data_IF_659734972872
#
_entry.id   IF_659734972872
#
_cell.length_a   1.000
_cell.length_b   1.000
_cell.length_c   1.000
_cell.angle_alpha   90.00
_cell.angle_beta   90.00
_cell.angle_gamma   90.00
#
_symmetry.space_group_name_H-M   'P 1'
#
loop_
_entity.id
_entity.type
_entity.pdbx_description
1 polymer ?
#
# COMPACT_ATOMS: atom_id res chain seq x y z
N UNK A 1 9.97 10.13 40.80
CA UNK A 1 9.47 11.26 39.99
C UNK A 1 9.58 10.62 38.73
N UNK A 2 8.50 10.73 37.63
CA UNK A 2 8.28 10.53 36.81
C UNK A 2 9.57 10.52 35.53
N UNK A 3 10.00 9.49 34.61
CA UNK A 3 10.14 9.96 33.24
C UNK A 3 10.11 8.73 32.50
N UNK A 4 9.71 9.35 31.09
CA UNK A 4 8.77 8.44 30.50
C UNK A 4 9.82 7.70 29.40
N UNK A 5 8.86 6.63 28.82
CA UNK A 5 9.99 6.13 27.73
C UNK A 5 9.38 6.57 26.90
N UNK A 6 10.43 6.30 25.57
CA UNK A 6 10.16 7.22 24.28
C UNK A 6 11.26 5.93 23.49
N UNK A 7 11.07 5.66 22.05
CA UNK A 7 11.44 4.88 21.29
C UNK A 7 12.27 5.47 20.72
N UNK A 8 13.08 4.64 19.88
CA UNK A 8 13.76 5.19 18.51
C UNK A 8 14.97 5.45 19.20
N UNK A 9 16.65 4.51 18.93
CA UNK A 9 17.80 5.69 19.05
C UNK A 9 18.05 6.74 18.56
N UNK A 10 18.98 7.43 19.15
CA UNK A 10 19.67 8.67 18.53
C UNK A 10 21.06 8.44 18.83
N UNK A 11 22.33 7.85 18.31
CA UNK A 11 23.91 7.42 18.75
C UNK A 11 23.84 8.93 18.90
N UNK A 12 24.90 9.07 20.17
CA UNK A 12 25.39 10.63 19.92
C UNK A 12 27.21 10.40 19.80
N UNK A 13 27.65 11.00 18.87
CA UNK A 13 29.10 10.74 18.64
C UNK A 13 29.69 11.84 19.17
N UNK A 14 31.15 11.35 19.81
CA UNK A 14 31.95 11.91 20.84
C UNK A 14 33.26 12.67 20.04
N UNK A 15 33.70 13.99 19.79
CA UNK A 15 34.27 14.37 18.79
C UNK A 15 35.80 14.48 19.39
N UNK A 16 36.38 13.93 19.22
CA UNK A 16 38.35 14.38 19.47
C UNK A 16 38.86 15.46 17.99
N UNK A 17 38.91 16.77 18.32
CA UNK A 17 39.69 18.14 17.58
C UNK A 17 41.43 17.94 17.00
N UNK A 18 41.51 17.72 16.29
CA UNK A 18 43.15 18.23 15.52
C UNK A 18 42.88 19.68 15.22
N UNK A 19 43.39 20.89 15.03
CA UNK A 19 43.00 21.95 14.99
C UNK A 19 43.76 22.21 13.32
N UNK A 20 43.72 22.80 12.13
CA UNK A 20 44.57 23.55 11.23
C UNK A 20 43.26 23.65 9.94
N UNK A 21 43.02 24.95 9.93
CA UNK A 21 42.32 25.68 8.69
C UNK A 21 40.90 25.20 8.45
N UNK A 22 39.80 26.24 8.09
CA UNK A 22 38.87 26.79 8.27
C UNK A 22 37.90 26.44 6.98
N UNK A 23 36.99 25.23 7.15
CA UNK A 23 35.29 24.98 6.54
C UNK A 23 34.89 24.18 6.81
N UNK A 24 33.42 25.04 7.91
CA UNK A 24 32.39 23.87 8.01
C UNK A 24 31.35 23.57 7.13
N UNK A 25 30.97 22.11 6.84
CA UNK A 25 29.85 21.82 6.31
C UNK A 25 29.08 21.05 7.40
N UNK A 26 28.03 21.59 7.84
CA UNK A 26 27.17 21.02 8.47
C UNK A 26 26.20 20.45 7.50
N UNK A 27 25.86 19.03 7.23
CA UNK A 27 24.69 18.23 6.47
C UNK A 27 23.38 17.75 7.14
N UNK A 28 23.04 18.35 7.57
CA UNK A 28 21.40 17.66 8.24
C UNK A 28 20.91 17.00 7.42
N UNK A 29 20.75 15.56 7.39
CA UNK A 29 19.97 14.63 6.68
C UNK A 29 18.92 14.94 6.69
N UNK A 30 17.86 14.96 5.32
CA UNK A 30 16.56 15.11 5.23
C UNK A 30 16.57 13.56 4.19
N UNK A 31 16.11 12.70 4.34
CA UNK A 31 15.52 11.71 3.40
C UNK A 31 14.41 12.33 2.85
N UNK A 32 14.59 12.92 1.29
CA UNK A 32 13.78 13.54 0.53
C UNK A 32 13.67 12.46 -0.93
N UNK A 33 12.53 12.01 -1.25
CA UNK A 33 12.13 10.98 -2.26
C UNK A 33 12.21 12.55 -3.09
N UNK A 34 13.23 12.71 -4.21
CA UNK A 34 13.68 13.66 -5.23
C UNK A 34 14.88 12.62 -6.27
N UNK A 35 14.28 13.63 -7.96
CA UNK A 35 15.93 13.72 -8.74
C UNK A 35 16.58 13.30 -8.59
N UNK A 36 17.88 12.84 -8.81
CA UNK A 36 19.23 13.16 -9.05
C UNK A 36 19.41 14.10 -10.19
N UNK A 37 19.51 15.02 -9.35
CA UNK A 37 20.23 16.55 -9.96
C UNK A 37 21.60 16.16 -9.78
N UNK A 38 22.30 16.29 -11.10
CA UNK A 38 23.54 16.76 -11.09
C UNK A 38 23.75 17.87 -10.96
N UNK A 39 23.91 18.37 -9.43
CA UNK A 39 24.24 20.08 -8.64
C UNK A 39 25.89 20.57 -8.93
N UNK A 40 26.08 21.38 -9.71
CA UNK A 40 27.42 21.68 -9.75
C UNK A 40 27.67 23.22 -9.21
N UNK A 41 28.35 23.36 -8.55
CA UNK A 41 28.83 24.76 -7.56
C UNK A 41 30.24 25.39 -7.71
N UNK A 42 30.20 26.51 -8.27
CA UNK A 42 31.41 27.19 -8.91
C UNK A 42 32.46 27.27 -7.40
N UNK A 43 33.63 27.25 -7.77
CA UNK A 43 34.70 28.12 -7.36
C UNK A 43 36.50 27.60 -7.93
N UNK A 44 36.75 28.78 -8.37
CA UNK A 44 38.07 29.39 -9.12
C UNK A 44 38.80 28.37 -9.14
N UNK A 45 39.46 28.15 -10.51
CA UNK A 45 40.39 28.04 -11.30
C UNK A 45 41.85 27.26 -10.49
N UNK A 46 41.92 26.16 -11.15
CA UNK A 46 43.39 25.40 -11.29
C UNK A 46 43.85 24.70 -12.46
N UNK A 47 45.35 24.98 -12.52
CA UNK A 47 45.81 24.48 -13.58
C UNK A 47 47.23 23.43 -13.38
N UNK A 48 46.64 21.89 -14.24
CA UNK A 48 48.00 20.62 -13.82
C UNK A 48 48.26 21.10 -15.05
N UNK A 49 49.72 20.42 -15.60
CA UNK A 49 50.78 20.20 -16.47
C UNK A 49 50.70 18.81 -16.30
N UNK A 50 51.28 18.67 -17.94
CA UNK A 50 51.22 16.81 -18.16
C UNK A 50 52.89 16.43 -17.96
N UNK A 51 52.89 15.18 -17.91
CA UNK A 51 53.94 14.14 -18.01
C UNK A 51 53.44 12.89 -18.50
N UNK A 52 54.61 12.62 -19.77
CA UNK A 52 54.75 11.18 -20.12
C UNK A 52 53.90 9.75 -19.34
N UNK A 53 53.81 8.88 -19.99
CA UNK A 53 52.85 7.52 -19.50
C UNK A 53 52.25 6.84 -18.92
N UNK A 54 50.96 6.90 -19.57
CA UNK A 54 49.85 5.78 -19.06
C UNK A 54 48.90 6.49 -18.50
N UNK A 55 47.95 7.16 -19.02
CA UNK A 55 47.15 8.33 -18.36
C UNK A 55 46.41 7.35 -17.22
N UNK A 56 45.95 7.91 -16.14
CA UNK A 56 44.96 7.56 -15.00
C UNK A 56 43.59 6.84 -15.71
N UNK A 57 43.39 5.49 -14.87
CA UNK A 57 42.16 4.73 -15.52
C UNK A 57 41.32 5.70 -14.02
N UNK A 58 40.33 6.34 -14.64
CA UNK A 58 39.50 7.10 -13.91
C UNK A 58 38.53 5.70 -13.37
N UNK A 59 38.84 4.88 -12.87
CA UNK A 59 37.48 4.37 -11.97
C UNK A 59 36.67 4.98 -10.97
N UNK A 60 35.99 5.48 -10.92
CA UNK A 60 35.51 6.05 -9.57
C UNK A 60 34.86 5.50 -8.84
N UNK A 61 35.79 4.95 -7.79
CA UNK A 61 36.11 4.47 -6.60
C UNK A 61 35.79 5.64 -5.49
N UNK A 62 34.38 6.49 -5.41
CA UNK A 62 34.51 6.76 -4.09
C UNK A 62 33.54 5.81 -3.46
N UNK A 63 35.18 5.02 -2.94
CA UNK A 63 34.40 3.84 -1.59
C UNK A 63 34.46 4.19 -0.59
N UNK A 64 33.47 5.16 -0.05
CA UNK A 64 32.46 5.59 1.29
C UNK A 64 31.44 5.22 1.40
N UNK A 65 30.56 4.76 0.82
CA UNK A 65 28.99 3.61 1.07
C UNK A 65 29.14 2.26 0.71
N UNK A 66 29.20 1.57 1.24
CA UNK A 66 28.88 0.09 0.66
C UNK A 66 27.56 -0.18 0.47
N UNK A 67 26.44 0.68 -0.06
CA UNK A 67 25.27 0.52 -1.01
C UNK A 67 25.44 1.60 -2.05
N UNK A 68 25.83 0.58 -3.08
CA UNK A 68 26.54 0.99 -4.59
C UNK A 68 24.74 1.64 -5.29
N UNK A 69 25.25 3.12 -5.56
CA UNK A 69 24.44 3.69 -6.30
C UNK A 69 24.59 3.67 -7.46
N UNK A 70 23.80 3.26 -8.46
CA UNK A 70 23.72 2.84 -9.81
C UNK A 70 24.85 4.27 -10.65
N UNK A 71 25.73 3.83 -10.90
CA UNK A 71 26.36 5.41 -12.38
C UNK A 71 25.68 4.95 -13.31
N UNK A 72 25.84 6.65 -14.21
CA UNK A 72 25.22 6.31 -15.55
C UNK A 72 26.44 6.05 -16.27
N UNK A 73 26.25 5.22 -17.17
CA UNK A 73 27.14 4.81 -18.50
C UNK A 73 26.92 5.47 -19.76
N UNK A 74 27.23 6.44 -20.26
CA UNK A 74 27.52 7.10 -21.53
C UNK A 74 28.61 6.78 -22.59
N UNK A 75 28.71 5.92 -23.56
CA UNK A 75 29.50 5.76 -24.41
C UNK A 75 28.90 5.83 -25.99
N UNK A 76 29.67 5.77 -26.84
CA UNK A 76 29.63 5.58 -28.15
C UNK A 76 30.16 4.52 -29.18
N UNK A 77 29.89 4.02 -29.98
CA UNK A 77 30.49 2.79 -30.53
C UNK A 77 30.97 2.85 -31.52
N UNK A 78 32.07 2.06 -32.42
CA UNK A 78 32.14 2.30 -33.87
C UNK A 78 31.01 1.29 -34.59
N UNK A 79 31.13 2.20 -35.72
CA UNK A 79 29.77 1.51 -36.63
C UNK A 79 30.12 0.01 -37.37
N UNK A 80 31.38 -0.13 -37.65
CA UNK A 80 31.44 -1.31 -38.25
C UNK A 80 31.68 -2.49 -37.34
N UNK A 81 31.89 -2.14 -35.78
CA UNK A 81 32.06 -3.41 -34.81
C UNK A 81 31.04 -3.62 -33.69
N UNK A 82 30.77 -2.25 -33.62
CA UNK A 82 29.48 -1.74 -32.18
C UNK A 82 30.25 -2.10 -31.35
N UNK A 83 31.42 -2.23 -30.99
CA UNK A 83 32.33 -2.21 -30.16
C UNK A 83 32.27 -0.56 -29.64
N UNK A 84 32.98 -0.58 -28.16
CA UNK A 84 32.89 1.03 -27.39
C UNK A 84 33.74 1.55 -28.56
N UNK A 85 33.53 3.24 -28.99
CA UNK A 85 34.67 3.97 -29.39
C UNK A 85 35.15 4.55 -28.52
N UNK A 86 36.18 5.21 -28.60
CA UNK A 86 36.65 6.44 -28.08
C UNK A 86 37.89 7.24 -28.65
N UNK A 87 37.67 8.81 -28.41
CA UNK A 87 37.91 9.90 -28.10
C UNK A 87 37.76 11.01 -27.76
N UNK A 88 37.93 11.21 -26.24
CA UNK A 88 37.43 12.54 -25.41
C UNK A 88 38.48 13.51 -25.69
N UNK A 89 38.27 14.60 -26.18
CA UNK A 89 38.80 15.74 -26.36
C UNK A 89 38.46 16.60 -25.30
N UNK A 90 38.93 17.32 -24.61
CA UNK A 90 38.17 18.40 -23.90
C UNK A 90 39.32 19.74 -24.09
N UNK A 91 38.96 21.04 -24.84
CA UNK A 91 39.51 21.69 -25.59
C UNK A 91 40.84 22.42 -25.25
N UNK A 92 41.75 23.33 -25.33
CA UNK A 92 41.72 23.67 -27.11
C UNK A 92 43.20 23.40 -27.69
N UNK A 93 43.29 22.98 -29.16
CA UNK A 93 44.33 23.14 -29.75
C UNK A 93 45.64 22.51 -29.95
N UNK A 94 46.34 21.65 -30.30
CA UNK A 94 46.61 20.88 -31.93
C UNK A 94 46.03 19.15 -31.74
N UNK A 95 46.51 19.39 -33.28
CA UNK A 95 46.39 17.82 -33.68
C UNK A 95 46.84 16.24 -32.78
N UNK A 96 45.98 15.35 -32.67
CA UNK A 96 46.67 14.04 -32.59
C UNK A 96 46.16 13.10 -33.61
N UNK A 97 47.14 12.60 -34.05
CA UNK A 97 46.72 10.92 -34.60
C UNK A 97 46.39 9.89 -33.53
N UNK A 98 45.90 8.98 -34.15
CA UNK A 98 45.53 7.79 -33.48
C UNK A 98 45.95 6.98 -32.02
N UNK A 99 44.76 6.53 -31.40
CA UNK A 99 44.97 5.43 -30.43
C UNK A 99 43.93 4.90 -29.89
N UNK A 100 43.47 3.91 -29.84
CA UNK A 100 41.94 3.27 -29.41
C UNK A 100 42.03 3.07 -28.01
N UNK A 101 41.19 4.09 -27.22
CA UNK A 101 40.60 4.35 -25.56
C UNK A 101 39.13 4.57 -25.44
N UNK A 102 38.69 3.24 -24.41
CA UNK A 102 37.60 3.72 -24.23
C UNK A 102 36.49 5.14 -23.42
N UNK A 103 36.02 6.17 -23.87
CA UNK A 103 35.52 7.32 -23.15
C UNK A 103 34.78 6.99 -22.08
N UNK A 104 34.89 7.05 -21.04
CA UNK A 104 33.93 7.07 -19.92
C UNK A 104 33.80 8.97 -19.95
N UNK A 105 32.79 9.26 -19.45
CA UNK A 105 32.40 10.38 -19.21
C UNK A 105 32.63 10.69 -18.38
N UNK A 106 33.31 11.16 -17.28
CA UNK A 106 33.07 11.92 -16.01
C UNK A 106 33.64 13.03 -15.84
N UNK A 107 32.77 14.31 -16.26
CA UNK A 107 33.40 15.39 -15.77
C UNK A 107 33.00 15.94 -14.29
N UNK A 108 33.92 15.82 -13.33
CA UNK A 108 33.81 16.54 -12.15
C UNK A 108 34.17 17.86 -11.47
N UNK A 109 34.68 18.37 -13.21
CA UNK A 109 34.15 20.11 -13.49
C UNK A 109 33.21 20.69 -13.74
N UNK A 110 32.95 22.16 -13.00
CA UNK A 110 32.02 23.06 -13.60
C UNK A 110 32.04 23.78 -15.20
N UNK A 111 31.11 23.01 -15.66
CA UNK A 111 31.22 24.24 -16.76
C UNK A 111 32.15 23.84 -18.19
N UNK A 112 32.62 22.70 -18.06
CA UNK A 112 33.42 22.25 -19.22
C UNK A 112 32.54 20.93 -20.39
N UNK A 113 32.28 21.96 -21.37
CA UNK A 113 32.37 21.45 -22.96
C UNK A 113 33.10 20.54 -23.12
N UNK A 114 32.43 18.92 -22.88
CA UNK A 114 32.90 17.45 -23.49
C UNK A 114 32.69 17.93 -25.05
N UNK A 115 33.79 17.74 -25.43
CA UNK A 115 33.58 17.08 -27.35
C UNK A 115 33.79 16.19 -27.56
N UNK A 116 33.39 15.33 -28.15
CA UNK A 116 33.32 14.02 -29.08
C UNK A 116 33.44 14.65 -30.55
N UNK A 117 34.94 13.88 -30.67
CA UNK A 117 35.09 13.85 -32.18
C UNK A 117 35.65 12.48 -32.84
N UNK A 118 35.09 12.15 -33.85
CA UNK A 118 35.08 10.92 -34.30
C UNK A 118 35.95 11.22 -36.02
N UNK A 119 36.37 10.96 -36.77
CA UNK A 119 36.52 10.49 -38.45
C UNK A 119 35.37 10.06 -38.96
N UNK A 120 34.69 11.59 -39.72
CA UNK A 120 33.37 10.91 -40.26
C UNK A 120 33.85 9.22 -41.06
N UNK A 121 32.55 8.53 -40.63
CA UNK A 121 32.32 7.39 -41.07
C UNK A 121 32.87 6.16 -40.36
N UNK A 122 33.35 6.80 -38.85
CA UNK A 122 33.79 5.91 -37.52
C UNK A 122 32.37 5.82 -36.80
N UNK A 123 31.76 6.29 -36.24
CA UNK A 123 31.15 6.78 -35.38
C UNK A 123 29.45 5.85 -35.56
N UNK A 124 29.47 4.51 -34.73
CA UNK A 124 27.77 4.09 -34.88
C UNK A 124 26.91 4.85 -34.12
N UNK A 125 26.83 4.83 -32.36
CA UNK A 125 25.38 5.08 -31.92
C UNK A 125 25.91 5.38 -30.52
N UNK A 126 25.60 6.58 -29.93
CA UNK A 126 25.41 6.91 -28.69
C UNK A 126 24.26 6.05 -27.87
N UNK A 127 24.95 5.37 -26.86
CA UNK A 127 24.63 4.43 -26.26
C UNK A 127 24.37 5.27 -24.09
N UNK A 128 23.24 4.91 -23.83
CA UNK A 128 23.22 5.30 -22.03
C UNK A 128 22.75 4.51 -21.70
N UNK A 129 22.93 4.26 -20.49
CA UNK A 129 22.40 3.12 -19.69
C UNK A 129 23.10 3.32 -18.16
N UNK A 130 22.46 2.37 -17.10
CA UNK A 130 23.23 2.24 -15.96
C UNK A 130 23.92 1.70 -15.65
N UNK A 131 24.85 1.33 -14.72
CA UNK A 131 26.25 0.53 -14.61
C UNK A 131 25.47 -1.02 -13.77
N UNK A 132 24.52 -0.78 -13.23
CA UNK A 132 24.06 -2.30 -12.72
C UNK A 132 22.67 -2.41 -13.78
N UNK A 133 22.37 -2.22 -15.03
CA UNK A 133 21.84 -2.83 -15.06
C UNK A 133 20.42 -2.45 -14.63
N UNK A 134 20.20 -1.65 -13.85
CA UNK A 134 18.55 -1.28 -13.83
C UNK A 134 18.49 -0.50 -14.64
N UNK A 135 16.81 -0.35 -14.42
CA UNK A 135 15.62 0.73 -15.28
C UNK A 135 15.74 1.81 -14.91
N UNK A 136 15.76 2.49 -16.21
CA UNK A 136 15.25 4.29 -15.78
C UNK A 136 14.53 5.16 -16.36
N UNK A 137 13.71 6.33 -15.98
CA UNK A 137 13.31 7.26 -17.07
C UNK A 137 14.04 8.18 -17.77
N UNK A 138 14.15 8.21 -19.37
CA UNK A 138 15.10 9.20 -19.81
C UNK A 138 14.13 9.96 -20.20
N UNK A 139 14.44 11.69 -19.61
CA UNK A 139 13.68 13.05 -19.29
C UNK A 139 13.95 13.83 -20.33
N UNK A 140 16.01 13.95 -20.40
CA UNK A 140 15.71 15.22 -21.30
C UNK A 140 18.02 14.77 -21.29
N UNK A 141 18.16 15.57 -22.29
CA UNK A 141 19.48 15.89 -22.75
C UNK A 141 19.63 16.97 -23.83
N UNK A 142 20.68 17.17 -23.69
CA UNK A 142 20.83 18.89 -24.58
C UNK A 142 22.75 18.35 -25.42
N UNK A 143 22.48 18.08 -26.70
CA UNK A 143 23.03 18.27 -27.37
C UNK A 143 23.57 19.25 -28.33
N UNK A 144 24.70 19.41 -28.81
CA UNK A 144 25.05 20.37 -29.85
C UNK A 144 25.82 19.63 -30.85
N UNK A 145 25.28 19.79 -32.24
CA UNK A 145 25.80 19.18 -33.54
C UNK A 145 25.95 20.42 -34.79
N UNK A 146 26.87 19.97 -35.34
CA UNK A 146 26.87 20.44 -37.18
C UNK A 146 25.57 20.64 -37.49
N UNK A 147 26.00 21.37 -38.38
CA UNK A 147 24.45 21.63 -39.34
C UNK A 147 23.48 20.57 -39.99
N UNK A 148 22.32 20.69 -39.83
CA UNK A 148 21.40 19.89 -40.35
C UNK A 148 21.24 17.88 -40.48
N UNK A 149 20.74 17.62 -38.99
CA UNK A 149 20.62 16.45 -38.49
C UNK A 149 19.33 15.52 -38.23
N UNK A 150 18.86 14.84 -38.78
CA UNK A 150 17.89 13.93 -37.72
C UNK A 150 18.22 12.96 -36.71
N UNK A 151 18.00 13.52 -35.51
CA UNK A 151 18.48 12.33 -34.48
C UNK A 151 17.37 11.56 -34.10
N UNK A 152 17.93 10.34 -33.76
CA UNK A 152 16.88 8.99 -34.17
C UNK A 152 16.96 8.51 -32.54
N UNK A 153 16.37 8.42 -31.42
CA UNK A 153 16.35 8.34 -30.31
C UNK A 153 15.56 6.63 -29.90
N UNK A 154 15.53 5.97 -29.59
CA UNK A 154 15.51 4.40 -29.46
C UNK A 154 15.63 4.20 -28.04
N UNK A 155 14.78 3.75 -27.15
CA UNK A 155 14.52 3.45 -25.98
C UNK A 155 14.32 1.68 -26.18
N UNK A 156 14.93 1.14 -25.21
CA UNK A 156 14.91 -0.47 -24.98
C UNK A 156 14.50 -0.89 -23.45
N UNK A 157 13.71 -2.24 -23.14
CA UNK A 157 13.35 -3.04 -21.99
C UNK A 157 13.77 -4.80 -22.59
N UNK A 158 15.01 -4.66 -21.69
CA UNK A 158 15.63 -5.94 -21.72
C UNK A 158 16.17 -6.39 -23.07
N UNK A 159 16.41 -5.21 -23.81
CA UNK A 159 16.97 -5.92 -24.90
C UNK A 159 16.01 -5.37 -26.33
N UNK A 160 14.98 -5.42 -26.16
CA UNK A 160 13.69 -5.07 -27.00
C UNK A 160 13.39 -3.62 -27.01
N UNK A 161 13.10 -3.69 -28.12
CA UNK A 161 13.02 -1.94 -28.39
C UNK A 161 11.49 -1.49 -28.08
N UNK A 162 11.50 -0.60 -27.46
CA UNK A 162 9.96 0.22 -27.14
C UNK A 162 9.84 1.25 -27.72
N UNK A 163 10.31 1.81 -29.04
CA UNK A 163 9.79 2.30 -29.76
C UNK A 163 10.89 3.72 -29.80
N UNK A 164 10.54 4.05 -31.04
CA UNK A 164 11.92 5.41 -31.58
C UNK A 164 11.27 6.96 -31.93
N UNK A 165 11.98 7.66 -31.47
CA UNK A 165 11.34 9.19 -31.86
C UNK A 165 12.57 10.00 -32.76
N UNK A 166 12.16 10.59 -33.98
CA UNK A 166 13.13 11.44 -34.93
C UNK A 166 12.90 13.03 -34.11
N UNK A 167 14.12 13.26 -34.46
CA UNK A 167 14.15 14.86 -33.91
C UNK A 167 14.98 15.66 -34.96
N UNK A 168 14.56 16.78 -35.73
CA UNK A 168 15.20 17.36 -36.79
C UNK A 168 15.87 18.89 -36.31
N UNK A 169 17.26 18.37 -36.00
CA UNK A 169 18.35 19.17 -35.63
C UNK A 169 18.05 20.36 -37.16
N UNK A 170 17.41 21.14 -37.20
CA UNK A 170 17.55 22.18 -38.22
C UNK A 170 18.47 23.63 -37.52
N UNK A 171 19.73 24.15 -38.15
CA UNK A 171 20.40 25.42 -37.61
C UNK A 171 19.91 26.21 -39.21
N UNK A 172 19.44 27.17 -38.92
CA UNK A 172 19.82 28.34 -39.79
C UNK A 172 20.10 29.16 -38.71
N UNK A 173 21.71 29.28 -39.50
CA UNK A 173 22.66 30.46 -39.03
C UNK A 173 22.86 30.67 -37.83
N UNK A 174 24.66 30.25 -37.20
CA UNK A 174 25.80 30.57 -36.43
C UNK A 174 25.54 31.24 -35.23
N UNK A 175 26.39 30.13 -34.65
CA UNK A 175 26.84 30.30 -32.90
C UNK A 175 26.09 30.45 -31.77
N UNK A 176 26.11 29.44 -31.21
CA UNK A 176 25.73 29.41 -30.08
C UNK A 176 23.85 28.85 -29.46
N UNK A 177 23.54 28.45 -29.84
CA UNK A 177 21.92 27.45 -29.66
C UNK A 177 21.86 26.16 -29.45
N UNK A 178 22.33 25.22 -28.29
CA UNK A 178 22.34 24.18 -28.25
C UNK A 178 20.89 23.55 -28.36
N UNK A 179 20.28 22.41 -29.10
CA UNK A 179 19.15 21.57 -29.24
C UNK A 179 19.28 20.95 -28.10
N UNK A 180 18.26 21.47 -27.00
CA UNK A 180 17.95 20.83 -26.00
C UNK A 180 16.97 19.89 -26.54
N UNK A 181 17.15 18.38 -26.14
CA UNK A 181 16.04 17.25 -25.91
C UNK A 181 15.48 17.62 -24.75
N UNK A 182 14.36 17.87 -24.58
CA UNK A 182 13.69 17.78 -23.42
C UNK A 182 12.27 16.89 -23.30
N UNK A 183 11.80 17.13 -21.69
CA UNK A 183 10.61 16.50 -21.84
C UNK A 183 9.63 16.27 -22.80
N UNK A 184 9.01 17.28 -23.78
CA UNK A 184 8.30 17.59 -24.51
C UNK A 184 8.23 16.83 -26.01
N UNK A 185 9.68 16.34 -25.91
CA UNK A 185 10.00 15.29 -26.84
C UNK A 185 10.40 13.92 -26.60
N UNK A 186 10.81 13.86 -25.08
CA UNK A 186 11.27 12.42 -24.25
C UNK A 186 10.34 11.82 -23.63
N UNK A 187 9.02 12.37 -23.31
CA UNK A 187 8.21 11.73 -22.27
C UNK A 187 6.90 10.52 -22.66
N UNK A 188 7.53 10.62 -24.51
CA UNK A 188 6.53 9.19 -24.46
C UNK A 188 7.00 7.76 -23.62
N UNK A 189 5.61 7.23 -23.49
CA UNK A 189 5.81 5.78 -22.88
C UNK A 189 6.86 4.75 -23.33
N UNK A 190 7.94 5.14 -24.48
CA UNK A 190 8.94 4.49 -24.96
C UNK A 190 9.97 4.72 -23.90
N UNK A 191 10.19 5.77 -23.15
CA UNK A 191 11.18 5.89 -22.84
C UNK A 191 11.05 6.05 -20.93
N UNK A 192 10.09 5.32 -20.83
CA UNK A 192 9.48 4.93 -19.02
C UNK A 192 10.67 3.66 -18.86
N UNK A 193 10.50 3.46 -18.01
CA UNK A 193 11.08 1.78 -17.49
C UNK A 193 11.87 1.40 -18.31
N UNK A 194 13.27 1.73 -19.19
CA UNK A 194 14.05 1.65 -19.90
C UNK A 194 15.84 1.23 -19.06
N UNK A 195 16.03 -0.10 -19.99
CA UNK A 195 17.63 -0.37 -19.60
C UNK A 195 18.46 0.44 -20.26
N UNK A 196 18.36 0.84 -21.37
CA UNK A 196 18.82 1.42 -22.23
C UNK A 196 18.37 2.15 -23.16
N UNK A 197 19.39 3.66 -23.52
CA UNK A 197 18.26 4.25 -24.69
C UNK A 197 19.71 4.67 -25.56
N UNK A 198 19.36 4.86 -26.90
CA UNK A 198 20.91 4.92 -27.79
C UNK A 198 20.31 5.98 -28.62
N UNK A 199 20.80 6.44 -29.25
CA UNK A 199 20.86 7.75 -30.10
C UNK A 199 22.28 7.82 -31.57
N UNK A 200 20.92 7.31 -32.50
CA UNK A 200 21.78 7.96 -33.91
C UNK A 200 21.38 9.13 -34.95
N UNK A 201 22.43 9.27 -35.59
CA UNK A 201 21.65 10.49 -36.41
C UNK A 201 21.41 9.27 -38.25
N UNK A 202 20.82 10.28 -38.95
CA UNK A 202 20.01 10.89 -39.81
C UNK A 202 20.54 11.38 -41.05
N UNK A 203 20.97 11.36 -42.11
CA UNK A 203 21.27 12.61 -43.22
C UNK A 203 22.03 13.05 -42.99
N UNK A 204 23.36 12.87 -42.46
CA UNK A 204 24.81 14.15 -42.66
C UNK A 204 24.55 14.71 -43.89
N UNK A 205 25.41 15.61 -43.79
CA UNK A 205 25.62 15.95 -45.40
C UNK A 205 24.69 15.93 -46.61
N UNK A 206 23.27 15.93 -46.23
CA UNK A 206 22.33 15.95 -47.43
C UNK A 206 22.28 14.93 -48.19
N UNK A 207 22.84 13.64 -47.73
CA UNK A 207 22.75 12.24 -48.46
C UNK A 207 21.45 11.80 -47.41
N UNK A 208 20.07 11.42 -48.46
CA UNK A 208 18.88 10.92 -47.82
C UNK A 208 19.11 9.16 -47.56
N UNK A 209 19.97 9.24 -47.52
CA UNK A 209 20.62 7.35 -46.79
C UNK A 209 20.31 7.20 -45.10
N UNK A 210 19.66 6.63 -45.00
CA UNK A 210 19.32 5.85 -43.65
C UNK A 210 20.67 5.63 -42.90
N UNK A 211 21.94 5.56 -42.82
CA UNK A 211 23.20 5.11 -42.40
C UNK A 211 23.58 4.44 -41.08
N UNK A 212 22.37 4.78 -40.03
CA UNK A 212 22.54 4.61 -38.81
C UNK A 212 23.51 5.14 -37.78
N UNK A 213 24.38 6.07 -38.49
CA UNK A 213 25.21 6.60 -38.02
C UNK A 213 25.23 8.13 -36.85
N UNK A 214 25.82 8.44 -36.22
CA UNK A 214 25.86 9.71 -35.59
C UNK A 214 27.31 10.22 -36.31
N UNK A 215 26.94 11.04 -37.78
CA UNK A 215 28.00 11.36 -38.46
C UNK A 215 27.95 12.71 -38.01
N UNK A 216 28.89 13.55 -37.00
CA UNK A 216 28.51 15.27 -37.17
C UNK A 216 30.39 14.96 -36.27
N UNK A 217 30.55 16.20 -36.93
CA UNK A 217 32.04 16.71 -36.74
C UNK A 217 31.53 17.53 -35.35
N UNK A 218 32.03 16.84 -34.22
CA UNK A 218 32.13 17.70 -32.89
C UNK A 218 30.27 17.13 -31.75
N UNK A 219 30.25 16.38 -31.02
CA UNK A 219 28.99 16.78 -29.88
C UNK A 219 29.87 17.58 -28.89
N UNK A 220 28.73 18.35 -28.67
CA UNK A 220 29.57 19.20 -27.28
C UNK A 220 28.45 18.95 -26.76
N UNK A 221 28.56 18.38 -25.30
CA UNK A 221 27.32 18.51 -23.95
C UNK A 221 27.26 20.34 -23.37
N UNK A 222 26.08 20.66 -23.74
CA UNK A 222 26.35 22.30 -22.93
C UNK A 222 25.17 22.52 -21.50
N UNK A 223 24.84 21.08 -20.96
CA UNK A 223 23.59 21.30 -19.97
C UNK A 223 23.22 19.78 -19.63
N UNK A 224 22.88 20.03 -18.48
CA UNK A 224 22.73 18.70 -17.59
C UNK A 224 21.85 17.39 -18.62
N UNK A 225 22.34 16.04 -17.65
CA UNK A 225 21.61 15.09 -18.73
C UNK A 225 20.56 14.63 -17.45
N UNK A 226 19.35 14.58 -17.31
CA UNK A 226 18.28 14.66 -16.32
C UNK A 226 17.79 12.99 -16.58
N UNK A 227 18.39 12.18 -15.88
CA UNK A 227 17.74 10.72 -15.74
C UNK A 227 16.79 10.70 -14.69
N UNK A 228 16.02 10.35 -14.71
CA UNK A 228 14.90 9.67 -13.83
C UNK A 228 15.54 9.01 -13.18
N UNK A 229 15.69 9.17 -11.76
CA UNK A 229 16.28 7.45 -10.85
C UNK A 229 15.41 6.56 -11.05
N UNK A 230 16.28 5.16 -11.00
CA UNK A 230 15.18 3.79 -11.08
C UNK A 230 14.11 3.76 -10.71
N UNK A 231 12.15 3.85 -11.28
CA UNK A 231 11.44 3.41 -10.48
C UNK A 231 11.98 2.06 -9.60
N UNK A 232 12.58 2.44 -8.70
CA UNK A 232 12.32 1.29 -7.94
C UNK A 232 11.45 0.51 -7.76
N UNK A 233 11.29 -1.22 -8.17
CA UNK A 233 10.02 -1.28 -8.49
C UNK A 233 9.54 -1.52 -6.80
N UNK A 234 8.32 -0.62 -6.93
CA UNK A 234 8.22 -0.94 -5.39
C UNK A 234 7.48 -2.58 -4.58
N UNK A 235 8.13 -2.55 -3.79
CA UNK A 235 8.88 -3.84 -2.88
C UNK A 235 7.43 -4.03 -1.70
N UNK A 236 7.18 -3.13 -1.57
CA UNK A 236 5.84 -3.20 -0.33
C UNK A 236 5.06 -4.00 -0.67
N UNK A 237 4.48 -4.95 -0.02
CA UNK A 237 3.72 -5.83 0.02
C UNK A 237 2.05 -5.16 0.73
N UNK A 238 1.32 -4.88 0.21
CA UNK A 238 -0.15 -4.46 1.09
C UNK A 238 -0.33 -5.46 2.62
N UNK A 239 -0.98 -4.82 3.38
CA UNK A 239 -0.75 -5.68 4.79
C UNK A 239 -2.39 -5.55 4.52
N UNK A 240 -2.95 -6.46 6.04
CA UNK A 240 -4.40 -6.46 6.99
C UNK A 240 -4.08 -5.39 7.95
N UNK A 241 -4.39 -3.63 8.01
CA UNK A 241 -4.62 -2.55 8.56
C UNK A 241 -5.74 -2.60 9.56
N UNK A 242 -6.96 -2.97 9.46
CA UNK A 242 -8.18 -2.92 10.35
C UNK A 242 -9.12 -3.69 9.44
N UNK A 243 -9.96 -4.28 10.71
CA UNK A 243 -11.47 -4.62 10.20
C UNK A 243 -12.47 -3.63 10.86
N UNK A 244 -13.82 -3.82 9.93
CA UNK A 244 -14.71 -3.35 10.83
C UNK A 244 -16.27 -3.67 10.30
N UNK A 245 -16.97 -4.01 11.41
CA UNK A 245 -18.27 -4.60 11.23
C UNK A 245 -19.44 -3.60 10.46
N UNK A 246 -19.43 -3.68 9.24
CA UNK A 246 -20.38 -2.90 8.95
C UNK A 246 -22.13 -3.07 9.36
N UNK A 247 -22.61 -4.48 9.14
CA UNK A 247 -23.76 -4.92 9.42
C UNK A 247 -23.71 -6.27 9.93
N UNK A 248 -24.91 -7.47 9.74
CA UNK A 248 -24.61 -8.68 10.35
C UNK A 248 -23.51 -10.01 9.12
N UNK A 249 -24.48 -9.27 8.05
CA UNK A 249 -23.39 -10.06 7.06
C UNK A 249 -22.35 -9.51 5.82
N UNK A 250 -22.14 -8.09 6.77
CA UNK A 250 -20.85 -7.37 5.83
C UNK A 250 -19.74 -6.82 6.79
N UNK A 251 -18.57 -6.98 6.55
CA UNK A 251 -17.37 -6.18 7.28
C UNK A 251 -16.37 -5.77 6.09
N UNK A 252 -15.98 -4.25 6.51
CA UNK A 252 -15.21 -3.87 5.66
C UNK A 252 -13.63 -4.39 6.11
N UNK A 253 -12.48 -4.63 5.60
CA UNK A 253 -11.05 -4.89 5.63
C UNK A 253 -10.60 -3.80 5.21
N UNK A 254 -9.62 -2.42 5.69
CA UNK A 254 -8.44 -1.66 5.67
C UNK A 254 -7.16 -2.66 5.57
N UNK A 255 -6.99 -1.99 3.88
CA UNK A 255 -5.33 -2.86 3.12
C UNK A 255 -4.37 -1.52 3.27
N UNK A 256 -2.97 -1.85 3.94
CA UNK A 256 -1.64 -0.49 4.20
C UNK A 256 -2.06 0.75 2.72
N UNK A 257 -2.44 -0.35 1.31
CA UNK A 257 -2.34 0.51 0.12
C UNK A 257 -3.21 0.11 -0.65
N UNK A 258 -3.46 1.12 -1.93
CA UNK A 258 -4.37 0.62 -2.95
C UNK A 258 -3.64 -0.77 -3.46
N UNK A 259 -5.19 -1.81 -3.40
CA UNK A 259 -4.59 -3.05 -4.22
C UNK A 259 -5.56 -3.33 -5.78
N UNK A 260 -4.95 -4.71 -6.09
CA UNK A 260 -6.24 -4.78 -6.99
C UNK A 260 -6.78 -6.74 -6.58
N UNK A 261 -7.34 -7.19 -7.55
CA UNK A 261 -8.02 -8.40 -7.07
C UNK A 261 -9.15 -8.58 -6.08
N UNK A 262 -9.49 -7.46 -5.54
CA UNK A 262 -10.59 -7.76 -4.75
C UNK A 262 -12.05 -7.60 -4.64
N UNK A 263 -12.78 -8.73 -5.93
CA UNK A 263 -13.69 -8.37 -6.50
C UNK A 263 -13.72 -10.40 -6.52
N UNK A 264 -14.20 -10.88 -5.35
CA UNK A 264 -14.59 -12.11 -5.95
C UNK A 264 -15.73 -13.12 -5.70
N UNK A 265 -16.00 -14.12 -6.53
CA UNK A 265 -17.46 -14.67 -6.01
C UNK A 265 -16.65 -15.67 -4.87
N UNK A 266 -16.00 -15.66 -4.15
CA UNK A 266 -15.32 -16.47 -2.97
C UNK A 266 -15.61 -16.07 -2.29
N UNK A 267 -14.22 -16.59 -1.42
CA UNK A 267 -13.93 -16.13 0.20
C UNK A 267 -12.62 -15.11 -0.11
N UNK A 268 -12.05 -15.23 -1.38
CA UNK A 268 -11.13 -13.76 -1.78
C UNK A 268 -9.84 -14.50 -0.98
N UNK A 269 -9.61 -15.59 0.02
CA UNK A 269 -8.64 -15.65 0.75
C UNK A 269 -8.68 -15.62 2.34
N UNK A 270 -10.00 -14.66 2.38
CA UNK A 270 -10.50 -14.27 3.80
C UNK A 270 -10.90 -15.33 5.11
N UNK A 271 -10.93 -15.10 5.66
CA UNK A 271 -11.43 -16.36 6.68
C UNK A 271 -11.94 -15.13 8.31
N UNK A 272 -12.78 -15.50 8.21
CA UNK A 272 -13.71 -14.77 9.47
C UNK A 272 -13.95 -16.00 10.92
N UNK A 273 -13.28 -15.59 11.82
CA UNK A 273 -14.00 -15.83 13.18
C UNK A 273 -14.24 -15.22 14.30
N UNK A 274 -14.60 -16.07 15.18
CA UNK A 274 -14.95 -15.56 16.81
C UNK A 274 -13.74 -15.18 17.51
N UNK A 275 -13.87 -14.06 17.71
CA UNK A 275 -11.87 -13.98 18.54
C UNK A 275 -12.62 -14.94 20.05
N UNK A 276 -10.93 -15.61 19.93
CA UNK A 276 -10.87 -16.48 21.19
C UNK A 276 -11.76 -17.78 21.36
N UNK A 277 -12.46 -18.12 20.19
CA UNK A 277 -12.63 -19.31 20.00
C UNK A 277 -12.70 -19.88 18.41
N UNK A 278 -11.85 -20.47 17.63
CA UNK A 278 -11.57 -20.57 16.41
C UNK A 278 -12.37 -21.55 16.05
N UNK A 279 -13.37 -22.18 16.65
CA UNK A 279 -14.23 -23.47 16.11
C UNK A 279 -15.51 -22.80 15.42
N UNK A 280 -15.71 -21.49 15.85
CA UNK A 280 -17.02 -20.45 15.14
C UNK A 280 -16.63 -20.20 13.88
N UNK A 281 -16.65 -20.17 12.68
CA UNK A 281 -15.84 -19.74 11.53
C UNK A 281 -17.15 -19.16 10.95
N UNK A 282 -17.24 -18.04 10.33
CA UNK A 282 -17.96 -17.53 9.17
C UNK A 282 -17.49 -17.43 8.24
N UNK A 283 -18.14 -18.44 7.12
CA UNK A 283 -17.71 -18.00 6.17
C UNK A 283 -17.74 -17.07 5.07
N UNK A 284 -16.99 -16.26 4.35
CA UNK A 284 -16.96 -15.45 3.62
C UNK A 284 -16.97 -16.16 2.35
N UNK A 285 -18.86 -15.76 1.60
CA UNK A 285 -19.11 -15.85 0.27
C UNK A 285 -18.98 -15.22 -0.66
N UNK A 286 -18.20 -14.18 -0.62
CA UNK A 286 -18.10 -13.22 -1.49
C UNK A 286 -16.91 -12.02 -1.26
N UNK A 287 -16.48 -11.50 -1.97
CA UNK A 287 -15.30 -10.26 -1.62
C UNK A 287 -16.27 -9.31 -2.66
N UNK A 288 -15.84 -7.73 -2.48
CA UNK A 288 -16.31 -6.45 -3.24
C UNK A 288 -15.04 -5.55 -2.47
N UNK A 289 -14.88 -4.68 -4.01
CA UNK A 289 -14.24 -3.60 -3.50
C UNK A 289 -15.35 -2.58 -2.53
N UNK A 290 -14.61 -1.86 -1.88
CA UNK A 290 -15.20 -0.83 -0.70
C UNK A 290 -15.38 0.26 -1.17
N UNK A 291 -14.93 1.93 -0.67
CA UNK A 291 -14.83 3.09 -1.16
C UNK A 291 -13.90 3.42 -2.25
N UNK A 292 -12.86 2.10 -1.76
CA UNK A 292 -11.57 2.43 -2.37
C UNK A 292 -10.69 1.04 -3.00
N UNK A 293 -9.52 1.42 -3.44
CA UNK A 293 -9.02 0.32 -3.72
C UNK A 293 -7.95 -0.24 -2.65
N UNK A 294 -8.49 0.14 -1.58
CA UNK A 294 -7.39 0.03 -0.36
C UNK A 294 -8.50 -0.43 0.52
N UNK A 295 -9.81 -1.07 0.49
CA UNK A 295 -11.05 -1.34 1.35
C UNK A 295 -11.76 -2.18 0.66
N UNK A 296 -11.66 -3.84 1.30
CA UNK A 296 -12.41 -5.03 0.78
C UNK A 296 -13.58 -5.04 1.77
N UNK A 297 -15.00 -5.43 1.31
CA UNK A 297 -16.07 -5.49 1.81
C UNK A 297 -16.24 -7.19 1.34
N UNK A 298 -16.41 -7.59 2.75
CA UNK A 298 -16.45 -9.49 2.57
C UNK A 298 -18.22 -9.46 2.89
N UNK A 299 -18.84 -10.38 2.38
CA UNK A 299 -20.20 -10.91 2.67
C UNK A 299 -19.90 -12.34 3.59
N UNK A 300 -20.67 -12.01 4.67
CA UNK A 300 -20.19 -12.90 5.43
C UNK A 300 -21.78 -13.80 5.93
N UNK A 301 -21.84 -15.06 6.54
CA UNK A 301 -23.32 -15.36 7.15
C UNK A 301 -23.24 -14.76 8.66
N UNK A 302 -24.68 -14.61 9.10
CA UNK A 302 -24.58 -13.78 9.93
C UNK A 302 -24.14 -13.76 11.15
N UNK A 303 -23.45 -12.58 11.60
CA UNK A 303 -22.60 -12.46 12.82
C UNK A 303 -22.91 -12.10 14.02
N UNK A 304 -24.92 -12.26 14.61
CA UNK A 304 -25.23 -12.16 15.13
C UNK A 304 -25.10 -12.48 16.76
N UNK A 305 -24.58 -13.99 16.67
CA UNK A 305 -24.20 -14.68 17.27
C UNK A 305 -22.27 -14.32 18.72
N UNK A 306 -22.33 -13.50 17.73
CA UNK A 306 -20.89 -13.13 18.02
C UNK A 306 -20.71 -11.90 19.04
N UNK A 307 -21.87 -11.46 19.29
CA UNK A 307 -21.58 -9.64 19.50
C UNK A 307 -21.10 -10.05 20.60
N UNK A 308 -20.75 -10.41 21.39
CA UNK A 308 -19.87 -10.74 23.05
C UNK A 308 -18.77 -10.76 22.49
N UNK A 309 -17.88 -11.65 22.03
CA UNK A 309 -16.62 -11.21 21.51
C UNK A 309 -16.38 -11.54 20.19
N UNK A 310 -16.56 -10.71 19.25
CA UNK A 310 -15.85 -9.93 18.46
C UNK A 310 -15.15 -11.13 17.47
N UNK A 311 -14.67 -10.63 16.27
CA UNK A 311 -14.25 -11.06 15.52
C UNK A 311 -12.42 -11.06 15.09
N UNK A 312 -12.29 -12.17 14.43
CA UNK A 312 -10.87 -12.24 13.86
C UNK A 312 -10.60 -12.04 12.34
N UNK A 313 -10.32 -11.31 11.55
CA UNK A 313 -10.08 -11.82 10.33
C UNK A 313 -8.84 -11.90 10.05
N UNK A 314 -8.67 -13.09 9.13
CA UNK A 314 -7.02 -13.27 8.58
C UNK A 314 -7.46 -13.05 6.78
N UNK A 315 -5.75 -13.90 6.72
CA UNK A 315 -6.02 -13.83 4.91
C UNK A 315 -4.99 -15.12 4.58
N UNK A 316 -5.26 -15.60 3.89
CA UNK A 316 -4.10 -16.75 3.30
C UNK A 316 -4.18 -16.72 2.02
N UNK A 317 -3.19 -16.59 1.55
CA UNK A 317 -2.78 -16.36 -0.15
C UNK A 317 -2.63 -17.86 -0.74
N UNK A 318 -3.15 -17.79 -2.17
CA UNK A 318 -3.18 -18.84 -2.66
C UNK A 318 -4.47 -18.76 -3.37
N UNK A 319 -5.15 -20.28 -4.32
CA UNK A 319 -5.87 -20.46 -4.68
C UNK A 319 -6.97 -18.86 -5.02
N UNK A 320 -7.48 -18.84 -3.98
CA UNK A 320 -8.76 -17.85 -3.70
C UNK A 320 -7.68 -16.42 -3.04
N UNK A 321 -6.90 -16.42 -2.65
CA UNK A 321 -6.19 -15.25 -1.98
C UNK A 321 -5.21 -14.98 -2.97
N UNK A 322 -5.57 -13.98 -3.56
CA UNK A 322 -4.83 -13.38 -4.77
C UNK A 322 -4.81 -11.80 -4.69
N UNK A 323 -5.09 -11.06 -4.10
CA UNK A 323 -5.02 -9.75 -3.75
C UNK A 323 -2.92 -9.09 -3.31
N UNK A 324 -3.00 -8.23 -4.48
CA UNK A 324 -1.80 -7.39 -5.17
C UNK A 324 -1.85 -5.97 -5.01
N UNK A 325 -0.55 -5.18 -4.75
CA UNK A 325 -0.71 -3.72 -5.04
C UNK A 325 -0.82 -3.82 -7.01
N UNK A 326 -0.60 -2.64 -7.31
CA UNK A 326 -0.37 -2.14 -8.74
C UNK A 326 1.23 -2.49 -9.12
N UNK A 327 2.18 -2.77 -8.18
CA UNK A 327 3.34 -2.75 -8.52
C UNK A 327 2.93 -4.87 -8.97
N UNK A 328 2.66 -5.53 -8.76
CA UNK A 328 2.25 -6.91 -8.44
C UNK A 328 2.88 -7.66 -6.94
N UNK A 329 3.27 -7.13 -6.01
CA UNK A 329 3.56 -7.73 -4.69
C UNK A 329 2.28 -7.59 -4.46
N UNK A 330 2.20 -9.28 -4.19
CA UNK A 330 1.01 -9.79 -3.42
C UNK A 330 0.90 -10.01 -2.00
N UNK A 331 -0.50 -9.83 -1.67
CA UNK A 331 -0.47 -9.91 0.30
C UNK A 331 0.00 -10.77 0.55
N UNK A 332 0.81 -11.52 1.45
CA UNK A 332 1.61 -12.14 2.09
C UNK A 332 0.10 -12.69 3.30
N UNK A 333 0.29 -14.19 3.23
CA UNK A 333 -0.80 -14.75 4.15
C UNK A 333 -0.63 -14.62 5.46
N UNK A 334 -1.47 -14.02 6.37
CA UNK A 334 -1.57 -13.62 8.10
C UNK A 334 -2.67 -14.13 8.38
N UNK A 335 -2.02 -15.28 9.16
CA UNK A 335 -2.70 -16.02 10.17
C UNK A 335 -3.39 -15.27 11.44
N UNK A 336 -2.04 -14.19 12.13
CA UNK A 336 -3.08 -13.41 12.89
C UNK A 336 -3.92 -12.79 13.05
N UNK A 337 -3.77 -11.98 11.44
CA UNK A 337 -5.55 -10.94 11.08
C UNK A 337 -5.19 -9.94 11.88
N UNK A 338 -6.65 -9.17 12.07
CA UNK A 338 -7.03 -8.18 12.80
C UNK A 338 -8.05 -8.48 12.98
N UNK A 339 -8.30 -7.62 14.41
CA UNK A 339 -9.68 -8.07 15.12
C UNK A 339 -10.45 -6.96 15.12
N UNK A 340 -11.65 -7.41 15.28
CA UNK A 340 -13.17 -6.39 15.40
C UNK A 340 -13.77 -6.73 17.10
N UNK A 341 -13.66 -5.52 17.56
CA UNK A 341 -13.91 -5.89 19.21
C UNK A 341 -15.44 -5.87 19.01
N UNK A 342 -15.56 -6.84 20.47
CA UNK A 342 -17.36 -6.84 20.24
C UNK A 342 -18.16 -5.94 20.47
N UNK A 343 -19.23 -5.95 19.97
CA UNK A 343 -20.41 -4.77 19.87
C UNK A 343 -21.46 -5.38 20.65
N UNK A 344 -21.78 -6.09 21.51
CA UNK A 344 -22.44 -6.00 22.54
C UNK A 344 -22.42 -6.93 23.68
N UNK A 345 -22.32 -6.36 24.57
CA UNK A 345 -21.42 -7.02 26.05
C UNK A 345 -22.62 -6.64 27.52
N UNK A 346 -23.86 -6.80 27.32
CA UNK A 346 -24.72 -6.02 28.13
C UNK A 346 -25.65 -7.11 28.18
N UNK A 347 -25.84 -7.76 29.68
CA UNK A 347 -26.51 -8.85 29.89
C UNK A 347 -27.93 -8.53 29.81
N UNK A 348 -29.09 -9.49 29.14
CA UNK A 348 -30.47 -8.89 29.46
C UNK A 348 -30.88 -8.86 30.34
N UNK A 349 -32.15 -8.08 30.77
CA UNK A 349 -32.39 -8.17 32.02
C UNK A 349 -34.10 -7.91 32.09
N UNK A 350 -34.89 -8.30 32.82
CA UNK A 350 -36.24 -7.75 33.01
C UNK A 350 -36.76 -6.81 33.45
N UNK A 351 -37.42 -6.01 32.80
CA UNK A 351 -37.80 -4.83 32.91
C UNK A 351 -39.12 -4.95 33.26
N UNK A 352 -40.12 -5.77 33.47
CA UNK A 352 -41.08 -6.09 33.95
C UNK A 352 -41.92 -7.38 33.66
N UNK A 353 -42.54 -8.13 34.60
CA UNK A 353 -43.99 -8.92 34.46
C UNK A 353 -45.15 -8.18 34.76
N UNK A 354 -46.11 -7.61 33.97
CA UNK A 354 -47.32 -7.38 34.11
C UNK A 354 -48.44 -8.16 34.04
N UNK A 355 -49.53 -7.88 34.46
CA UNK A 355 -50.72 -8.24 34.49
C UNK A 355 -51.19 -8.07 32.70
N UNK A 356 -51.58 -8.99 32.05
CA UNK A 356 -51.73 -8.63 31.05
C UNK A 356 -53.42 -8.87 30.53
N UNK A 357 -54.10 -10.60 30.66
CA UNK A 357 -55.30 -11.21 30.72
C UNK A 357 -55.80 -11.86 32.21
N UNK A 358 -56.99 -10.89 32.73
CA UNK A 358 -57.08 -9.70 32.46
C UNK A 358 -56.66 -8.70 32.86
N UNK A 359 -57.04 -6.84 32.73
CA UNK A 359 -55.85 -6.51 33.32
C UNK A 359 -55.85 -6.23 34.55
N UNK A 360 -57.26 -6.28 35.31
CA UNK A 360 -57.65 -6.30 36.70
C UNK A 360 -56.58 -7.09 37.57
N UNK A 361 -56.36 -6.27 38.83
CA UNK A 361 -55.56 -7.01 39.87
C UNK A 361 -56.53 -8.06 40.45
N UNK A 362 -57.54 -8.06 40.55
CA UNK A 362 -58.92 -8.94 40.77
C UNK A 362 -59.73 -10.09 39.96
N UNK A 363 -59.73 -11.29 39.53
CA UNK A 363 -60.23 -12.38 38.86
C UNK A 363 -60.59 -13.33 39.86
N UNK A 364 -61.49 -13.94 39.19
CA UNK A 364 -62.21 -15.47 39.18
C UNK A 364 -62.09 -16.55 38.35
N UNK A 365 -61.19 -16.13 36.95
CA UNK A 365 -60.85 -16.80 35.85
C UNK A 365 -59.81 -18.27 36.54
N UNK A 366 -60.06 -18.98 35.84
CA UNK A 366 -59.29 -20.39 36.34
C UNK A 366 -57.94 -20.35 35.11
N UNK A 367 -57.83 -19.08 33.97
CA UNK A 367 -56.36 -18.95 33.47
C UNK A 367 -56.30 -17.41 33.21
N UNK A 368 -54.71 -17.31 33.36
CA UNK A 368 -54.32 -15.35 32.86
C UNK A 368 -53.54 -16.05 32.54
N UNK A 369 -53.22 -14.32 31.98
CA UNK A 369 -51.81 -14.16 30.85
C UNK A 369 -51.16 -13.20 32.18
N UNK A 370 -49.42 -13.45 31.58
CA UNK A 370 -48.54 -12.33 32.42
C UNK A 370 -47.72 -11.52 31.37
N UNK A 371 -47.78 -10.51 30.75
CA UNK A 371 -46.60 -10.29 29.90
C UNK A 371 -45.24 -9.60 30.63
N UNK A 372 -44.63 -10.12 30.11
CA UNK A 372 -42.34 -10.31 30.32
C UNK A 372 -42.29 -9.11 29.37
N UNK A 373 -41.24 -8.54 29.93
CA UNK A 373 -40.62 -7.42 29.11
C UNK A 373 -39.27 -7.70 29.31
N UNK A 374 -38.19 -7.84 28.45
CA UNK A 374 -36.89 -7.63 28.60
C UNK A 374 -36.24 -6.58 28.45
N UNK A 375 -35.29 -6.51 28.66
CA UNK A 375 -34.58 -5.12 28.39
C UNK A 375 -33.81 -4.38 26.99
N UNK A 376 -33.46 -6.37 26.09
CA UNK A 376 -33.43 -6.29 24.68
C UNK A 376 -34.05 -7.88 24.57
N UNK A 377 -33.59 -7.82 23.15
CA UNK A 377 -34.36 -9.68 22.61
C UNK A 377 -33.03 -10.49 23.15
N UNK A 378 -34.37 -11.34 23.55
CA UNK A 378 -33.33 -12.61 24.42
C UNK A 378 -34.09 -14.01 23.32
N UNK A 379 -33.40 -15.03 23.72
CA UNK A 379 -33.81 -16.28 23.06
C UNK A 379 -33.40 -17.08 23.91
N UNK A 380 -34.13 -18.45 24.46
CA UNK A 380 -34.33 -19.53 25.13
C UNK A 380 -35.05 -19.49 25.95
N UNK A 381 -36.43 -18.58 25.79
CA UNK A 381 -37.20 -18.36 27.04
C UNK A 381 -38.16 -19.76 26.98
N UNK A 382 -38.64 -20.23 28.26
CA UNK A 382 -39.73 -21.53 28.04
C UNK A 382 -40.16 -21.46 29.37
N UNK A 383 -40.97 -22.50 29.63
CA UNK A 383 -42.06 -22.51 30.85
C UNK A 383 -41.36 -22.75 32.07
N UNK A 384 -40.05 -23.43 32.11
CA UNK A 384 -39.30 -23.83 33.37
C UNK A 384 -38.05 -22.66 33.38
N UNK A 385 -38.37 -21.83 33.14
CA UNK A 385 -37.40 -20.42 33.27
C UNK A 385 -38.44 -19.53 34.58
N UNK A 386 -39.86 -19.88 34.72
CA UNK A 386 -40.71 -19.16 35.73
C UNK A 386 -41.09 -19.79 36.62
N UNK A 387 -41.44 -19.28 37.61
CA UNK A 387 -41.99 -19.76 38.69
C UNK A 387 -43.13 -18.80 39.50
N UNK A 388 -44.27 -19.75 40.05
CA UNK A 388 -45.42 -18.95 40.75
C UNK A 388 -45.11 -18.55 41.83
N UNK A 389 -45.20 -17.36 42.82
CA UNK A 389 -45.44 -16.94 43.89
C UNK A 389 -47.26 -16.75 44.19
N UNK A 390 -47.26 -17.75 45.44
CA UNK A 390 -48.98 -18.09 45.70
C UNK A 390 -49.00 -17.27 47.36
N UNK A 391 -49.80 -16.71 47.37
CA UNK A 391 -50.69 -16.68 48.89
C UNK A 391 -51.94 -17.38 48.97
N UNK A 392 -52.23 -17.88 50.73
CA UNK A 392 -53.27 -18.41 50.59
C UNK A 392 -53.42 -19.88 50.36
N UNK A 393 -54.59 -20.25 49.69
CA UNK A 393 -54.98 -21.64 48.73
C UNK A 393 -54.70 -21.16 47.25
N UNK A 394 -54.25 -20.50 46.81
CA UNK A 394 -54.35 -20.25 45.21
C UNK A 394 -53.55 -21.25 44.72
N UNK A 395 -53.21 -21.91 43.73
CA UNK A 395 -52.58 -22.79 43.46
C UNK A 395 -53.08 -22.47 41.29
N UNK A 396 -51.99 -23.17 40.61
CA UNK A 396 -52.06 -22.97 39.17
C UNK A 396 -50.58 -23.66 38.41
N UNK A 397 -50.83 -23.40 37.21
CA UNK A 397 -49.78 -24.32 36.22
C UNK A 397 -49.38 -23.31 35.19
N UNK A 398 -47.82 -23.34 35.17
CA UNK A 398 -47.57 -22.32 34.24
C UNK A 398 -47.88 -23.04 32.56
N UNK A 399 -48.53 -22.96 31.55
CA UNK A 399 -48.80 -23.66 30.65
C UNK A 399 -48.05 -23.20 29.56
N UNK A 400 -47.87 -22.11 29.12
CA UNK A 400 -47.40 -21.80 27.77
C UNK A 400 -46.36 -20.45 28.11
N UNK A 401 -45.39 -20.16 27.41
CA UNK A 401 -44.67 -19.09 26.94
C UNK A 401 -45.03 -18.99 24.99
N UNK A 402 -45.27 -17.46 24.83
CA UNK A 402 -46.00 -17.09 23.32
C UNK A 402 -44.75 -17.11 22.55
N UNK A 403 -43.63 -17.34 22.81
CA UNK A 403 -42.34 -17.30 22.06
C UNK A 403 -41.30 -17.64 22.82
N UNK A 404 -39.98 -18.22 22.34
CA UNK A 404 -38.95 -18.17 22.61
C UNK A 404 -37.95 -17.46 22.53
N UNK A 405 -38.39 -16.57 21.54
CA UNK A 405 -37.48 -15.37 21.67
C UNK A 405 -38.56 -14.03 21.29
N UNK A 406 -37.30 -13.07 21.59
CA UNK A 406 -37.86 -11.79 21.01
C UNK A 406 -37.99 -10.48 22.72
N UNK A 407 -38.54 -9.23 22.49
CA UNK A 407 -38.22 -8.20 23.21
C UNK A 407 -39.52 -9.07 24.69
N UNK A 408 -40.76 -9.27 24.17
CA UNK A 408 -41.81 -9.38 25.26
C UNK A 408 -42.45 -10.42 24.38
N UNK A 409 -42.83 -11.45 25.85
CA UNK A 409 -42.91 -12.89 26.16
C UNK A 409 -44.89 -12.65 26.63
N UNK A 410 -45.72 -13.37 26.68
CA UNK A 410 -47.29 -13.51 27.12
C UNK A 410 -46.82 -14.88 27.99
N UNK A 411 -46.95 -15.29 28.94
CA UNK A 411 -46.81 -16.46 29.77
C UNK A 411 -48.29 -16.91 30.38
N UNK A 412 -48.81 -18.08 29.61
CA UNK A 412 -50.18 -17.95 30.08
C UNK A 412 -50.14 -19.19 31.39
N UNK A 413 -50.64 -18.35 32.58
CA UNK A 413 -51.28 -19.79 33.83
C UNK A 413 -52.50 -20.52 33.72
N UNK A 414 -52.55 -21.37 33.66
CA UNK A 414 -54.01 -21.98 33.93
C UNK A 414 -54.29 -23.24 34.96
N UNK A 415 -55.67 -23.55 34.98
CA UNK A 415 -55.82 -24.65 36.13
C UNK A 415 -55.50 -24.20 37.38
N UNK A 416 -56.04 -22.66 37.43
CA UNK A 416 -55.77 -21.63 38.92
C UNK A 416 -57.15 -21.70 39.75
N UNK A 417 -56.89 -22.50 40.67
CA UNK A 417 -57.78 -22.42 41.80
C UNK A 417 -57.70 -22.04 43.20
N UNK A 418 -58.61 -21.48 44.10
CA UNK A 418 -58.53 -21.62 45.97
C UNK A 418 -58.05 -20.02 45.61
N UNK A 419 -57.93 -19.56 46.74
CA UNK A 419 -57.99 -17.92 47.39
C UNK A 419 -56.23 -17.40 47.44
N UNK A 420 -56.24 -16.20 47.16
CA UNK A 420 -54.47 -15.39 47.20
C UNK A 420 -54.51 -14.87 46.34
N UNK A 421 -52.82 -14.53 46.63
CA UNK A 421 -52.44 -13.92 45.23
C UNK A 421 -51.49 -14.83 44.85
N UNK A 422 -51.37 -14.73 43.36
CA UNK A 422 -50.74 -15.74 42.28
C UNK A 422 -49.88 -14.34 41.39
N UNK A 423 -48.82 -14.40 41.46
CA UNK A 423 -47.72 -14.11 41.01
C UNK A 423 -46.95 -14.50 40.42
N UNK A 424 -45.95 -14.23 38.82
CA UNK A 424 -45.35 -14.93 37.75
C UNK A 424 -43.60 -13.94 38.25
N UNK A 425 -42.70 -14.78 38.59
CA UNK A 425 -41.68 -14.87 38.79
C UNK A 425 -40.50 -15.36 37.42
N UNK A 426 -39.30 -14.61 37.48
CA UNK A 426 -38.29 -14.85 36.50
C UNK A 426 -37.20 -15.65 37.41
N UNK A 427 -36.99 -17.36 37.20
CA UNK A 427 -35.64 -17.96 37.91
C UNK A 427 -34.64 -17.08 37.91
N UNK A 428 -33.88 -17.02 38.70
CA UNK A 428 -32.84 -16.72 39.19
C UNK A 428 -31.42 -17.56 38.49
N UNK A 429 -31.58 -18.47 38.23
CA UNK A 429 -30.74 -19.43 37.32
C UNK A 429 -31.63 -20.61 36.95
N UNK A 430 -30.72 -21.04 35.89
CA UNK A 430 -30.95 -22.35 34.83
C UNK A 430 -32.37 -22.25 34.06
N UNK A 431 -31.90 -20.94 33.31
CA UNK A 431 -33.27 -20.64 32.46
C UNK A 431 -32.30 -20.52 30.92
N UNK A 432 -31.45 -20.39 30.71
CA UNK A 432 -31.01 -20.87 29.53
C UNK A 432 -30.94 -19.28 28.77
N UNK A 433 -31.96 -18.46 29.19
CA UNK A 433 -32.26 -17.24 28.68
C UNK A 433 -31.09 -16.44 28.24
N UNK A 434 -30.46 -16.09 27.34
CA UNK A 434 -29.80 -15.17 26.48
C UNK A 434 -29.79 -14.04 25.85
N UNK A 435 -29.11 -13.03 25.47
CA UNK A 435 -29.22 -12.03 24.47
C UNK A 435 -28.88 -12.36 22.66
N UNK A 436 -28.66 -11.80 21.79
CA UNK A 436 -28.38 -12.35 20.91
C UNK A 436 -27.18 -12.58 20.70
N UNK A 437 -26.09 -12.25 21.40
CA UNK A 437 -24.59 -12.16 21.27
C UNK A 437 -24.40 -13.85 22.62
N UNK A 438 -25.30 -14.03 22.87
CA UNK A 438 -25.44 -15.58 23.74
C UNK A 438 -24.54 -14.94 25.21
N UNK A 439 -24.80 -13.73 25.68
CA UNK A 439 -24.77 -13.23 27.06
C UNK A 439 -25.60 -13.79 27.92
N UNK A 440 -25.92 -14.58 28.62
CA UNK A 440 -26.95 -14.89 29.84
C UNK A 440 -27.74 -14.19 30.61
N UNK A 441 -29.05 -14.01 30.54
CA UNK A 441 -29.47 -13.25 31.90
C UNK A 441 -28.94 -13.47 32.81
N UNK A 442 -28.64 -12.72 33.50
CA UNK A 442 -27.24 -12.48 34.78
C UNK A 442 -28.63 -12.87 36.46
N UNK A 443 -29.95 -12.80 36.06
CA UNK A 443 -30.40 -12.10 37.32
C UNK A 443 -31.83 -12.27 37.09
N UNK A 444 -32.63 -13.17 38.51
CA UNK A 444 -34.25 -12.96 37.92
C UNK A 444 -34.82 -12.18 38.55
N UNK A 445 -36.05 -12.10 38.89
CA UNK A 445 -37.00 -10.64 38.78
C UNK A 445 -38.46 -11.21 39.52
N UNK A 446 -38.08 -10.97 40.56
CA UNK A 446 -39.57 -11.12 41.64
C UNK A 446 -40.41 -9.87 41.99
N UNK A 447 -40.48 -8.83 41.38
CA UNK A 447 -40.74 -7.96 41.50
C UNK A 447 -42.15 -7.90 40.52
N UNK A 448 -42.33 -8.83 40.02
CA UNK A 448 -44.06 -8.47 38.95
C UNK A 448 -45.08 -8.17 39.52
N UNK A 449 -46.05 -7.96 39.16
CA UNK A 449 -47.62 -7.76 39.76
C UNK A 449 -48.16 -9.23 39.79
N UNK A 450 -48.58 -9.60 40.88
CA UNK A 450 -49.76 -10.31 41.14
C UNK A 450 -51.60 -9.89 40.86
N UNK A 451 -52.66 -10.97 40.45
CA UNK A 451 -53.85 -11.44 40.91
C UNK A 451 -54.23 -11.45 42.01
N UNK A 452 -55.29 -11.24 42.96
CA UNK A 452 -55.86 -11.42 43.43
C UNK A 452 -56.65 -12.16 43.23
N UNK A 453 -57.16 -14.06 43.43
CA UNK A 453 -57.64 -14.96 43.04
C UNK A 453 -58.57 -15.08 44.28
N UNK A 454 -60.01 -15.02 43.63
CA UNK A 454 -61.30 -15.95 44.56
C UNK A 454 -62.08 -17.04 43.76
N UNK A 455 -61.33 -17.98 43.47
CA UNK A 455 -62.18 -18.94 42.58
C UNK A 455 -62.86 -19.88 42.91
#
# INVERSE_FOLDING_TARGET
>A
MKEKVFKKATLLLLVLFVIFGNLYLNVNWVQAAGDITLSVQNDSSVTIAEGAGYGPELISDEAGSAYANPGIEIYFTEYSTGEKAGHVNTYSLDFMTGGSGIGIFHSSELNKSLSYWSEPNETGKMVIRKTDGSYFDFKEIQLMFGNNVILVIEGFKGGVSTGTVDYNVNTVTDTALASTLDSTVLTPSIFQNVDKVTITGRNYNGTTEYDNRLDTGGIVFTKLITIGDPVLPDTTTPTLLSAARDSNTQITVTLSEASQNLIKANSGGFTVFETGNPGTTYGVSATAQGLDSSHVVLTVADLGVSAAQGLTVTYTAGVNGTIQDLAGNALATDGTGVTIALWDNTAPTVSSINRQTPVGASTNATSVIYRVTFSEAVSGVDTTDFTLTTTGTVSGNIASVSAASGMTMDVTVNSISGVGTLGLDLNAAATGIADIGGTAIATGYTSGEAYTVDT
#
